data_IF_988735297979
#
_entry.id   IF_988735297979
#
_cell.length_a   1.000
_cell.length_b   1.000
_cell.length_c   1.000
_cell.angle_alpha   90.00
_cell.angle_beta   90.00
_cell.angle_gamma   90.00
#
_symmetry.space_group_name_H-M   'P 1'
#
loop_
_entity.id
_entity.type
_entity.pdbx_description
1 polymer ?
#
# COMPACT_ATOMS: atom_id res chain seq x y z
N UNK A 1 29.34 23.10 -15.90
CA UNK A 1 29.81 22.26 -14.71
C UNK A 1 28.26 22.39 -13.92
N UNK A 2 27.77 23.61 -13.46
CA UNK A 2 26.64 23.79 -12.50
C UNK A 2 25.44 22.96 -13.76
N UNK A 3 25.20 23.16 -14.89
CA UNK A 3 23.81 22.53 -15.80
C UNK A 3 23.97 20.91 -15.67
N UNK A 4 25.21 20.18 -15.26
CA UNK A 4 25.75 19.17 -15.67
C UNK A 4 25.64 18.53 -13.82
N UNK A 5 26.29 19.39 -12.78
CA UNK A 5 25.64 18.81 -11.52
C UNK A 5 24.13 19.03 -11.04
N UNK A 6 23.53 19.99 -11.78
CA UNK A 6 21.73 20.20 -11.28
C UNK A 6 21.51 19.03 -12.01
N UNK A 7 21.55 18.52 -12.86
CA UNK A 7 21.10 17.36 -14.09
C UNK A 7 21.40 16.08 -13.09
N UNK A 8 22.59 16.23 -12.95
CA UNK A 8 22.63 14.60 -12.26
C UNK A 8 21.97 14.84 -10.73
N UNK A 9 21.81 16.16 -10.05
CA UNK A 9 20.80 15.94 -8.75
C UNK A 9 19.46 15.66 -8.58
N UNK A 10 18.76 16.30 -10.12
CA UNK A 10 17.45 15.85 -10.57
C UNK A 10 17.42 14.61 -10.67
N UNK A 11 18.60 13.95 -11.50
CA UNK A 11 18.02 12.25 -11.85
C UNK A 11 17.88 11.73 -10.53
N UNK A 12 19.06 12.14 -9.70
CA UNK A 12 19.17 11.39 -8.56
C UNK A 12 17.59 11.74 -7.46
N UNK A 13 17.62 12.94 -7.23
CA UNK A 13 15.80 12.81 -7.25
C UNK A 13 14.86 11.97 -7.55
N UNK A 14 14.60 12.24 -9.11
CA UNK A 14 14.08 11.47 -9.88
C UNK A 14 13.81 9.96 -9.50
N UNK A 15 14.96 9.41 -9.21
CA UNK A 15 15.42 8.15 -9.04
C UNK A 15 14.86 7.67 -7.74
N UNK A 16 15.13 8.20 -6.56
CA UNK A 16 13.95 7.90 -5.28
C UNK A 16 13.55 8.32 -5.38
N UNK A 17 12.52 8.86 -6.20
CA UNK A 17 11.11 9.25 -5.94
C UNK A 17 10.28 8.45 -7.07
N UNK A 18 10.80 7.75 -8.25
CA UNK A 18 10.51 6.77 -8.66
C UNK A 18 10.55 5.56 -7.98
N UNK A 19 11.56 5.01 -7.33
CA UNK A 19 11.69 4.00 -6.36
C UNK A 19 10.91 4.08 -5.20
N UNK A 20 10.42 5.42 -4.72
CA UNK A 20 9.37 5.07 -3.57
C UNK A 20 7.78 5.19 -4.06
N UNK A 21 7.48 5.55 -5.28
CA UNK A 21 6.26 5.55 -6.03
C UNK A 21 5.88 4.50 -6.36
N UNK A 22 7.06 3.44 -6.96
CA UNK A 22 6.65 2.61 -7.71
C UNK A 22 6.59 0.86 -6.27
N UNK A 23 7.48 1.61 -5.12
CA UNK A 23 6.99 0.53 -4.13
C UNK A 23 5.68 1.04 -3.60
N UNK A 24 5.25 2.45 -3.53
CA UNK A 24 3.59 2.74 -3.44
C UNK A 24 2.95 2.01 -3.74
N UNK A 25 2.83 1.85 -5.34
CA UNK A 25 2.07 1.53 -6.63
C UNK A 25 2.05 -0.03 -6.55
N UNK A 26 3.05 -1.00 -6.11
CA UNK A 26 3.32 -2.28 -6.45
C UNK A 26 2.80 -2.56 -4.83
N UNK A 27 3.10 -2.28 -3.93
CA UNK A 27 3.43 -2.88 -2.75
C UNK A 27 1.94 -2.07 -2.20
N UNK A 28 1.79 -0.99 -1.92
CA UNK A 28 0.56 -0.48 -1.47
C UNK A 28 -1.00 -0.34 -2.36
N UNK A 29 -0.68 -0.18 -3.02
CA UNK A 29 -1.64 -0.10 -4.23
C UNK A 29 -2.60 -1.60 -4.36
N UNK A 30 -1.59 -2.65 -5.18
CA UNK A 30 -1.85 -3.72 -5.76
C UNK A 30 -2.31 -5.00 -4.06
N UNK A 31 -0.88 -4.45 -3.34
CA UNK A 31 -1.06 -5.31 -1.98
C UNK A 31 -1.89 -5.33 -1.35
N UNK A 32 -2.35 -4.23 -0.92
CA UNK A 32 -3.05 -3.45 0.26
C UNK A 32 -4.46 -3.17 0.01
N UNK A 33 -4.30 -1.73 -0.93
CA UNK A 33 -5.25 -0.84 -1.33
C UNK A 33 -6.16 -1.87 -2.02
N UNK A 34 -5.92 -2.14 -2.94
CA UNK A 34 -6.89 -3.14 -3.90
C UNK A 34 -7.08 -4.22 -3.03
N UNK A 35 -7.55 -4.80 -2.62
CA UNK A 35 -8.15 -5.82 -1.61
C UNK A 35 -8.76 -5.30 -0.85
N UNK A 36 -8.20 -4.42 -0.34
CA UNK A 36 -8.68 -3.64 0.78
C UNK A 36 -10.16 -3.21 0.16
N UNK A 37 -10.12 -2.15 -0.94
CA UNK A 37 -10.97 -1.52 -1.58
C UNK A 37 -12.23 -2.40 -2.02
N UNK A 38 -11.69 -3.69 -2.63
CA UNK A 38 -12.59 -4.65 -2.87
C UNK A 38 -13.43 -5.31 -2.21
N UNK A 39 -12.83 -5.38 -1.16
CA UNK A 39 -13.26 -5.71 0.32
C UNK A 39 -14.61 -5.04 0.87
N UNK A 40 -14.01 -3.73 1.05
CA UNK A 40 -15.18 -2.56 1.42
C UNK A 40 -15.72 -2.29 0.98
N UNK A 41 -15.86 -2.02 -0.31
CA UNK A 41 -16.81 -1.75 -1.71
C UNK A 41 -17.92 -2.75 -1.81
N UNK A 42 -17.64 -4.26 -0.96
CA UNK A 42 -18.28 -4.99 -1.23
C UNK A 42 -19.16 -5.24 0.36
N UNK A 43 -19.01 -4.24 0.81
CA UNK A 43 -19.72 -3.96 2.47
C UNK A 43 -20.76 -3.28 2.13
N UNK A 44 -22.24 -4.05 2.71
CA UNK A 44 -23.91 -3.32 2.22
C UNK A 44 -23.81 -1.96 3.25
N UNK A 45 -22.65 -1.76 4.23
CA UNK A 45 -22.91 -0.53 4.77
C UNK A 45 -22.14 0.20 4.05
N UNK A 46 -21.43 0.29 3.89
CA UNK A 46 -20.48 1.21 2.90
C UNK A 46 -21.45 2.20 1.83
N UNK A 47 -22.05 1.13 1.00
CA UNK A 47 -23.28 1.52 -0.02
C UNK A 47 -24.10 2.55 0.66
N UNK A 48 -24.54 1.98 1.60
CA UNK A 48 -25.82 3.19 2.83
C UNK A 48 -25.10 4.79 3.32
N UNK A 49 -23.36 4.26 3.22
CA UNK A 49 -23.00 5.38 3.84
C UNK A 49 -22.75 6.59 2.95
N UNK A 50 -22.50 5.84 1.03
CA UNK A 50 -22.32 6.19 -0.03
C UNK A 50 -23.02 7.49 -0.08
N UNK A 51 -24.65 6.77 0.19
CA UNK A 51 -25.88 7.35 -0.85
C UNK A 51 -25.47 9.00 0.55
N UNK A 52 -25.50 8.56 1.67
CA UNK A 52 -25.45 9.83 2.42
C UNK A 52 -23.84 10.80 2.43
N UNK A 53 -23.41 10.09 2.31
CA UNK A 53 -22.13 11.30 1.53
C UNK A 53 -22.45 11.98 0.33
N UNK A 54 -22.73 10.96 -0.42
CA UNK A 54 -23.21 12.10 -1.65
C UNK A 54 -24.60 13.24 -1.15
N UNK A 55 -25.29 13.09 -0.44
CA UNK A 55 -26.34 14.03 0.32
C UNK A 55 -25.74 14.83 1.05
N UNK A 56 -24.33 14.49 1.40
CA UNK A 56 -23.96 15.60 2.46
C UNK A 56 -23.26 16.91 1.78
N UNK A 57 -22.98 17.97 2.55
CA UNK A 57 -22.98 18.89 2.23
C UNK A 57 -20.85 19.21 1.50
N UNK A 58 -20.64 19.89 1.16
CA UNK A 58 -19.09 19.56 0.23
C UNK A 58 -17.92 20.16 1.09
N UNK A 59 -18.60 21.33 2.00
CA UNK A 59 -17.73 21.53 2.77
C UNK A 59 -17.12 20.19 4.10
N UNK A 60 -18.30 19.76 4.83
CA UNK A 60 -18.31 18.89 6.02
C UNK A 60 -17.47 17.73 5.06
N UNK A 61 -17.59 17.28 3.67
CA UNK A 61 -16.90 16.14 3.25
C UNK A 61 -15.56 16.62 3.24
N UNK A 62 -15.14 18.07 2.93
CA UNK A 62 -13.63 18.54 2.98
C UNK A 62 -12.98 18.40 4.61
N UNK A 63 -13.61 18.91 5.55
CA UNK A 63 -13.62 18.81 6.68
C UNK A 63 -13.04 17.51 7.51
N UNK A 64 -14.18 16.50 7.05
CA UNK A 64 -13.79 15.15 7.30
C UNK A 64 -12.72 14.37 6.85
N UNK A 65 -12.52 14.88 5.72
CA UNK A 65 -11.20 14.26 4.68
C UNK A 65 -10.12 14.49 5.28
N UNK A 66 -9.75 16.29 5.52
CA UNK A 66 -8.80 16.95 5.97
C UNK A 66 -8.27 16.28 7.50
N UNK A 67 -9.31 15.80 8.38
CA UNK A 67 -9.43 15.37 9.67
C UNK A 67 -8.56 13.53 9.69
N UNK A 68 -9.40 13.13 8.50
CA UNK A 68 -9.08 11.68 8.39
C UNK A 68 -7.51 11.75 7.36
N UNK A 69 -6.98 12.24 6.60
CA UNK A 69 -6.01 12.69 6.48
C UNK A 69 -4.86 13.30 7.05
N UNK A 70 -5.40 14.09 8.89
CA UNK A 70 -4.35 14.47 9.44
C UNK A 70 -3.98 13.45 10.25
N UNK A 71 -4.90 12.75 10.48
CA UNK A 71 -4.78 11.52 11.48
C UNK A 71 -3.85 10.14 10.98
N UNK A 72 -3.88 9.80 9.45
CA UNK A 72 -2.94 9.27 8.94
C UNK A 72 -1.61 9.98 8.68
N UNK A 73 -1.30 11.10 8.78
CA UNK A 73 -0.15 11.71 8.63
C UNK A 73 0.71 11.96 10.38
N UNK A 74 -0.32 12.34 10.94
CA UNK A 74 -0.15 11.92 12.48
C UNK A 74 0.71 11.09 12.65
N UNK A 75 -0.12 9.41 12.51
CA UNK A 75 0.26 8.05 13.13
C UNK A 75 1.28 8.02 12.41
N UNK A 76 1.51 8.15 10.88
CA UNK A 76 2.77 8.14 9.80
C UNK A 76 4.64 8.63 10.55
N UNK A 77 4.10 9.94 10.70
CA UNK A 77 5.35 10.78 11.41
C UNK A 77 5.47 10.10 13.15
N UNK A 78 4.63 10.12 14.16
CA UNK A 78 4.96 8.99 15.07
C UNK A 78 5.59 7.83 14.79
N UNK A 79 5.01 7.25 14.48
CA UNK A 79 5.58 6.04 13.83
C UNK A 79 7.46 6.01 13.33
N UNK A 80 7.38 6.78 12.38
CA UNK A 80 8.98 7.17 12.35
C UNK A 80 9.72 8.00 13.66
N UNK A 81 9.24 8.65 14.51
CA UNK A 81 9.51 8.83 15.62
C UNK A 81 10.01 7.87 16.43
N UNK A 82 9.10 6.67 16.80
CA UNK A 82 9.36 5.14 17.31
C UNK A 82 10.21 4.24 16.54
N UNK A 83 10.36 4.32 15.29
CA UNK A 83 11.46 3.62 14.75
C UNK A 83 12.80 4.31 15.46
N UNK A 84 13.09 5.17 15.48
CA UNK A 84 14.57 6.39 15.21
C UNK A 84 14.32 6.44 16.49
N UNK A 85 13.48 6.46 17.93
CA UNK A 85 13.74 5.86 19.01
C UNK A 85 14.09 4.53 19.83
N UNK A 86 14.37 3.38 18.48
CA UNK A 86 14.40 2.35 18.66
C UNK A 86 13.17 1.24 19.33
N UNK A 87 12.12 2.46 19.30
CA UNK A 87 10.92 1.34 20.00
C UNK A 87 9.98 0.92 18.12
N UNK A 88 11.09 -0.37 17.42
CA UNK A 88 10.24 -0.70 16.36
C UNK A 88 9.23 -1.12 16.25
N UNK A 89 9.30 -2.12 17.82
CA UNK A 89 7.94 -3.01 17.52
C UNK A 89 6.71 -2.07 17.40
N UNK A 90 6.42 -1.00 18.27
CA UNK A 90 5.67 -0.58 18.51
C UNK A 90 5.49 0.96 17.46
N UNK A 91 6.48 1.19 16.65
CA UNK A 91 6.52 2.02 15.64
C UNK A 91 5.73 1.05 14.13
N UNK A 92 5.94 -0.40 14.29
CA UNK A 92 5.55 -1.25 13.17
C UNK A 92 4.16 -1.32 13.44
N UNK A 93 3.42 -1.32 15.04
CA UNK A 93 1.74 -1.66 15.01
C UNK A 93 1.68 -0.77 14.69
N UNK A 94 2.04 0.86 14.98
CA UNK A 94 1.19 1.78 14.94
C UNK A 94 1.33 2.21 12.91
N UNK A 95 2.41 2.15 12.44
CA UNK A 95 1.97 2.26 11.14
C UNK A 95 1.28 1.26 10.51
N UNK A 96 1.38 0.14 11.22
CA UNK A 96 0.32 -1.20 10.02
C UNK A 96 -1.24 -0.45 10.91
N UNK A 97 -1.48 0.55 12.22
CA UNK A 97 -3.00 0.53 12.37
C UNK A 97 -3.25 1.94 11.60
N UNK A 98 -2.28 2.94 10.99
CA UNK A 98 -2.80 3.88 10.12
C UNK A 98 -3.47 2.89 8.60
N UNK A 99 -3.19 1.77 8.08
CA UNK A 99 -3.63 1.14 7.22
C UNK A 99 -5.06 1.43 6.54
N UNK A 100 -6.18 0.54 7.74
CA UNK A 100 -7.42 0.20 7.56
C UNK A 100 -7.95 2.50 7.45
N UNK A 101 -7.59 3.22 8.36
CA UNK A 101 -7.78 4.73 7.99
C UNK A 101 -7.66 5.40 7.04
N UNK A 102 -6.12 5.08 6.36
CA UNK A 102 -5.94 5.06 4.75
C UNK A 102 -6.62 4.79 3.80
N UNK A 103 -6.99 3.31 3.93
CA UNK A 103 -7.68 2.84 2.49
C UNK A 103 -9.29 3.71 3.27
N UNK A 104 -9.87 3.93 4.61
CA UNK A 104 -11.24 4.76 4.37
C UNK A 104 -10.98 6.21 4.15
N UNK A 105 -10.28 6.95 3.82
CA UNK A 105 -9.77 7.93 3.66
C UNK A 105 -9.85 8.02 2.00
N UNK A 106 -9.22 7.20 1.22
CA UNK A 106 -8.85 6.89 0.24
C UNK A 106 -10.72 6.62 -0.62
N UNK A 107 -11.37 5.65 -0.12
CA UNK A 107 -12.43 5.21 -0.45
C UNK A 107 -13.37 6.74 -0.32
N UNK A 108 -13.21 7.15 0.81
CA UNK A 108 -14.18 8.69 0.89
C UNK A 108 -13.92 9.58 -0.34
N UNK A 109 -12.69 9.90 -0.53
CA UNK A 109 -12.13 10.73 -1.07
C UNK A 109 -12.45 10.56 -2.68
N UNK A 110 -12.64 9.36 -3.16
CA UNK A 110 -13.10 8.37 -4.42
C UNK A 110 -14.64 8.41 -4.66
N UNK A 111 -15.34 8.25 -3.61
CA UNK A 111 -16.82 8.30 -3.52
C UNK A 111 -17.39 10.51 -3.71
N UNK A 112 -16.17 11.54 -2.93
CA UNK A 112 -17.27 12.59 -3.18
C UNK A 112 -15.59 13.37 -3.48
N UNK A 113 -15.00 12.68 -5.11
CA UNK A 113 -14.34 13.36 -5.52
C UNK A 113 -14.68 15.01 -6.41
N UNK A 114 -15.86 14.59 -6.93
CA UNK A 114 -16.92 15.61 -7.59
C UNK A 114 -17.22 16.91 -6.37
N UNK A 115 -17.40 16.31 -5.29
CA UNK A 115 -17.48 17.48 -4.37
C UNK A 115 -16.29 18.09 -4.14
N UNK A 116 -14.97 17.27 -3.81
CA UNK A 116 -13.69 17.67 -2.92
C UNK A 116 -13.17 18.90 -4.49
N UNK A 117 -13.33 18.87 -5.57
CA UNK A 117 -13.19 19.33 -6.99
C UNK A 117 -13.79 20.71 -7.05
N UNK A 118 -14.78 21.13 -6.28
CA UNK A 118 -15.64 22.17 -6.01
C UNK A 118 -14.76 23.48 -5.69
N UNK A 119 -13.52 22.50 -5.06
CA UNK A 119 -12.76 24.05 -4.03
C UNK A 119 -11.96 24.41 -4.82
N UNK A 120 -11.69 25.19 -5.33
CA UNK A 120 -10.30 25.75 -6.54
C UNK A 120 -8.93 25.54 -5.65
N UNK A 121 -8.67 25.58 -4.80
CA UNK A 121 -7.84 25.24 -4.15
C UNK A 121 -7.09 23.68 -4.09
N UNK A 122 -8.11 22.80 -3.59
CA UNK A 122 -7.83 21.88 -3.66
C UNK A 122 -8.14 20.99 -4.75
N UNK A 123 -8.83 21.54 -5.91
CA UNK A 123 -8.76 21.40 -7.56
C UNK A 123 -6.98 20.78 -8.01
N UNK A 124 -6.64 22.59 -7.61
CA UNK A 124 -5.28 23.19 -8.44
C UNK A 124 -3.76 21.97 -7.63
N UNK A 125 -4.65 21.62 -6.40
CA UNK A 125 -3.24 20.82 -5.79
C UNK A 125 -3.54 19.46 -5.97
N UNK A 126 -4.32 18.73 -6.66
CA UNK A 126 -4.79 17.35 -7.15
C UNK A 126 -4.33 17.72 -8.28
N UNK A 127 -4.56 18.84 -9.09
CA UNK A 127 -3.99 18.42 -10.66
C UNK A 127 -2.55 18.80 -10.53
N UNK A 128 -1.93 19.48 -10.00
CA UNK A 128 -0.31 19.36 -9.71
C UNK A 128 0.39 17.86 -9.27
N UNK A 129 -0.49 17.10 -8.20
CA UNK A 129 0.14 16.33 -8.05
C UNK A 129 0.07 15.02 -9.13
N UNK A 130 -0.91 14.80 -9.73
CA UNK A 130 -1.00 14.26 -11.13
C UNK A 130 -0.54 14.40 -12.01
N UNK A 131 0.05 15.62 -12.34
CA UNK A 131 0.84 16.36 -13.28
C UNK A 131 2.06 15.66 -13.13
N UNK A 132 2.67 16.04 -11.52
CA UNK A 132 4.23 15.11 -11.05
C UNK A 132 4.24 13.80 -11.23
N UNK A 133 2.75 12.84 -11.21
CA UNK A 133 3.01 11.59 -11.15
C UNK A 133 3.04 11.35 -12.38
N UNK A 134 2.46 11.72 -13.71
CA UNK A 134 2.31 11.60 -14.63
C UNK A 134 3.85 12.16 -15.10
N UNK A 135 4.41 13.20 -15.15
CA UNK A 135 5.80 13.25 -15.19
C UNK A 135 6.76 12.24 -14.80
N UNK A 136 6.48 11.72 -13.79
CA UNK A 136 7.32 10.72 -13.08
C UNK A 136 6.95 9.45 -14.14
N UNK A 137 5.92 9.22 -14.28
CA UNK A 137 5.61 8.16 -14.83
C UNK A 137 6.38 7.96 -16.61
N UNK A 138 6.42 9.24 -17.02
CA UNK A 138 7.01 9.38 -18.65
C UNK A 138 8.48 9.14 -18.54
N UNK A 139 8.82 9.33 -16.91
CA UNK A 139 10.58 9.14 -17.10
C UNK A 139 10.58 7.64 -17.58
N UNK A 140 12.19 8.03 -18.75
CA UNK A 140 12.83 6.61 -18.89
C UNK A 140 13.13 5.50 -17.63
N UNK A 141 13.66 6.35 -16.23
CA UNK A 141 13.83 5.70 -15.16
C UNK A 141 12.62 4.66 -14.72
N UNK A 142 11.42 5.65 -14.92
CA UNK A 142 10.40 5.02 -14.33
C UNK A 142 10.00 3.60 -15.35
N UNK A 143 9.81 4.19 -16.55
CA UNK A 143 9.76 2.88 -17.57
C UNK A 143 10.49 1.43 -17.56
N UNK A 144 11.77 1.65 -17.25
CA UNK A 144 13.04 0.58 -17.29
C UNK A 144 12.80 -0.20 -16.07
N UNK A 145 12.68 0.72 -15.10
CA UNK A 145 12.39 -0.37 -13.88
C UNK A 145 10.92 -0.86 -13.76
N UNK A 146 10.02 -0.69 -13.90
CA UNK A 146 9.04 -1.33 -14.01
C UNK A 146 8.77 -2.78 -15.25
N UNK A 147 9.27 -2.26 -16.19
CA UNK A 147 10.13 -3.35 -17.41
C UNK A 147 10.90 -4.23 -16.89
N UNK A 148 11.54 -4.25 -15.83
CA UNK A 148 12.22 -5.37 -15.20
C UNK A 148 11.95 -5.80 -14.20
N UNK A 149 10.96 -4.98 -12.91
CA UNK A 149 9.86 -5.37 -11.72
C UNK A 149 9.16 -6.43 -12.64
N UNK A 150 8.59 -6.12 -13.57
CA UNK A 150 7.76 -7.37 -14.36
C UNK A 150 8.49 -8.30 -14.41
N UNK A 151 10.05 -8.30 -14.75
CA UNK A 151 10.36 -9.52 -15.49
C UNK A 151 10.60 -10.57 -14.03
N UNK A 152 11.44 -9.90 -12.96
CA UNK A 152 11.58 -10.31 -11.81
C UNK A 152 10.41 -11.22 -11.47
N UNK A 153 9.16 -10.31 -11.53
CA UNK A 153 8.23 -11.00 -10.78
C UNK A 153 7.34 -12.25 -11.34
N UNK A 154 7.77 -12.61 -12.74
CA UNK A 154 7.66 -13.70 -13.59
C UNK A 154 8.27 -14.43 -12.99
N UNK A 155 9.92 -14.33 -12.76
CA UNK A 155 10.94 -15.54 -13.27
C UNK A 155 10.61 -15.90 -11.13
N UNK A 156 9.86 -14.85 -10.67
CA UNK A 156 10.08 -15.55 -9.01
C UNK A 156 8.51 -16.07 -8.75
N UNK A 157 7.36 -15.85 -9.55
CA UNK A 157 6.50 -17.00 -10.18
C UNK A 157 6.58 -18.06 -10.35
N UNK A 158 7.03 -18.12 -11.72
CA UNK A 158 7.81 -19.41 -11.75
C UNK A 158 8.36 -20.33 -11.36
N UNK A 159 9.83 -20.05 -10.51
CA UNK A 159 10.82 -20.16 -9.42
C UNK A 159 9.92 -20.92 -8.33
N UNK A 160 8.58 -19.97 -7.77
CA UNK A 160 7.33 -20.55 -6.75
C UNK A 160 6.66 -21.37 -7.22
N UNK A 161 6.38 -21.53 -8.22
CA UNK A 161 5.57 -22.82 -8.79
C UNK A 161 6.45 -23.90 -8.74
N UNK A 162 7.89 -23.98 -9.38
CA UNK A 162 8.77 -25.18 -9.34
C UNK A 162 8.55 -25.03 -8.24
N UNK A 163 9.40 -24.47 -7.05
CA UNK A 163 9.47 -24.89 -5.52
C UNK A 163 8.69 -25.43 -4.95
N UNK A 164 6.98 -24.51 -5.29
CA UNK A 164 5.99 -25.47 -4.31
C UNK A 164 5.67 -26.80 -5.24
N UNK A 165 6.06 -27.29 -6.40
CA UNK A 165 6.05 -28.39 -7.14
C UNK A 165 7.03 -29.81 -6.20
N UNK A 166 8.11 -29.15 -6.00
CA UNK A 166 9.47 -30.04 -5.42
C UNK A 166 8.98 -30.00 -4.14
N UNK A 167 8.82 -29.57 -3.30
CA UNK A 167 8.78 -29.20 -1.67
C UNK A 167 7.12 -29.38 -1.55
N UNK A 168 6.36 -29.21 -2.17
CA UNK A 168 4.92 -29.15 -1.14
C UNK A 168 3.69 -29.76 -2.16
N UNK A 169 4.34 -30.99 -2.93
CA UNK A 169 3.37 -32.21 -3.90
C UNK A 169 3.56 -33.14 -2.56
N UNK A 170 2.09 -33.51 -2.30
CA UNK A 170 1.81 -34.14 -0.88
C UNK A 170 2.76 -35.71 -0.69
N UNK A 171 3.41 -36.25 -1.80
CA UNK A 171 4.76 -36.88 -1.90
C UNK A 171 6.07 -36.77 -1.12
N UNK A 172 6.28 -35.49 -1.14
CA UNK A 172 7.21 -34.98 -0.53
C UNK A 172 7.96 -35.10 0.86
N UNK A 173 8.93 -35.62 0.99
CA UNK A 173 9.92 -35.84 2.09
C UNK A 173 9.62 -34.90 2.81
N UNK A 174 9.40 -33.58 2.83
CA UNK A 174 9.45 -31.86 3.68
C UNK A 174 7.59 -32.41 4.46
N UNK A 175 6.90 -32.62 3.26
CA UNK A 175 5.44 -32.68 3.92
C UNK A 175 5.39 -33.75 4.46
N UNK A 176 5.95 -34.90 4.48
CA UNK A 176 5.67 -35.85 5.53
C UNK A 176 6.57 -35.68 6.37
N UNK A 177 7.64 -35.36 6.59
CA UNK A 177 8.71 -34.67 8.35
C UNK A 177 7.41 -33.79 8.60
N UNK A 178 6.76 -32.63 8.01
CA UNK A 178 6.07 -31.59 9.03
C UNK A 178 4.68 -32.50 9.35
N UNK A 179 4.34 -32.86 8.60
CA UNK A 179 3.03 -33.85 9.26
C UNK A 179 3.36 -34.78 10.37
N UNK A 180 4.43 -35.90 10.34
CA UNK A 180 4.48 -36.33 11.44
C UNK A 180 5.22 -35.65 12.66
N UNK A 181 5.94 -34.81 12.94
CA UNK A 181 6.18 -33.45 13.62
C UNK A 181 4.75 -33.42 14.41
N UNK A 182 3.82 -32.62 13.37
CA UNK A 182 2.48 -32.12 13.76
C UNK A 182 1.40 -33.12 14.76
N UNK A 183 1.48 -34.40 13.70
CA UNK A 183 1.30 -35.61 15.14
C UNK A 183 1.93 -36.20 15.79
N UNK A 184 3.55 -36.19 16.16
CA UNK A 184 3.84 -36.37 17.10
C UNK A 184 3.46 -34.92 18.33
N UNK A 185 3.73 -33.86 17.90
CA UNK A 185 2.82 -33.03 18.79
C UNK A 185 1.79 -33.16 19.46
N UNK A 186 0.54 -33.35 18.46
CA UNK A 186 -0.32 -33.61 18.71
C UNK A 186 -0.78 -35.11 19.70
N UNK A 187 -0.39 -35.74 19.96
CA UNK A 187 -0.17 -36.86 20.54
C UNK A 187 0.19 -36.58 21.96
N UNK A 188 1.40 -35.88 22.20
CA UNK A 188 1.92 -35.45 23.45
C UNK A 188 0.90 -34.39 23.83
N UNK A 189 0.29 -33.64 23.38
CA UNK A 189 -0.96 -32.57 24.22
C UNK A 189 -1.61 -33.42 24.34
N UNK A 190 -2.29 -34.54 23.25
CA UNK A 190 -3.28 -35.27 23.81
C UNK A 190 -2.95 -36.19 25.06
N UNK A 191 -1.69 -36.82 25.44
CA UNK A 191 -1.20 -37.49 26.82
C UNK A 191 -1.25 -37.15 27.52
N UNK A 192 -0.70 -35.14 27.95
CA UNK A 192 -0.95 -34.61 29.09
C UNK A 192 -2.40 -33.97 29.52
N UNK A 193 -3.49 -34.38 28.78
CA UNK A 193 -4.28 -34.28 29.17
C UNK A 193 -5.22 -35.45 30.11
#
# INVERSE_FOLDING_TARGET
>A
MLATMTKRLITLLQLIAVMAYIIFEELIWEGIARPIFTYVHGLRILQRIEVKVHDANPSLILSIFVVLLSIVEVFGLYAGVLFVSGKVALGAVLYTAKIPVAAFTFWLFRVTEDKLMQFGWFKWTYERIMDAIDWLKSAEIYIQTMNRLKVVKTTLQEWFRVFKAKYFAKESLFVVKIKQLYQSIKEILRRSK
#
